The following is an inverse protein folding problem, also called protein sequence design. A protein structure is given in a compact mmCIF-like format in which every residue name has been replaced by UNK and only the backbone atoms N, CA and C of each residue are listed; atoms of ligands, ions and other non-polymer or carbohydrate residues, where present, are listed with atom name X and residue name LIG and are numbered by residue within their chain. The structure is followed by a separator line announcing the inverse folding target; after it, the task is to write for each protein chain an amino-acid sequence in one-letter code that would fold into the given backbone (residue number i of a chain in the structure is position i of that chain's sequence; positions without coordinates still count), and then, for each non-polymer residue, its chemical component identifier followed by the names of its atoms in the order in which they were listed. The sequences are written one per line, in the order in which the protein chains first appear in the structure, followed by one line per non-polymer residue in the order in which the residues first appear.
data_IF_125320932338
#
_entry.id   IF_125320932338
#
_cell.length_a   1.000
_cell.length_b   1.000
_cell.length_c   1.000
_cell.angle_alpha   90.00
_cell.angle_beta   90.00
_cell.angle_gamma   90.00
#
_symmetry.space_group_name_H-M   'P 1'
#
loop_
_entity.id
_entity.type
_entity.pdbx_description
1 polymer ?
#
# COMPACT_ATOMS: atom_id res chain seq x y z
N UNK A 1 9.66 -8.22 7.29
CA UNK A 1 10.43 -9.33 6.58
C UNK A 1 11.00 -10.09 6.81
N UNK A 2 10.61 -11.39 7.54
CA UNK A 2 11.82 -12.70 8.27
C UNK A 2 12.57 -12.70 6.93
N UNK A 3 14.39 -12.69 7.66
CA UNK A 3 14.89 -12.58 6.60
C UNK A 3 16.22 -11.48 6.23
N UNK A 4 15.94 -10.36 7.19
CA UNK A 4 16.76 -8.98 7.52
C UNK A 4 17.05 -8.82 8.71
N UNK A 5 17.76 -9.62 9.36
CA UNK A 5 18.55 -9.49 10.81
C UNK A 5 18.45 -7.84 11.44
N UNK A 6 19.19 -6.79 10.22
CA UNK A 6 19.45 -5.69 10.93
C UNK A 6 18.39 -4.81 10.47
N UNK A 7 17.48 -5.45 9.63
CA UNK A 7 16.18 -4.34 8.72
C UNK A 7 16.68 -4.18 7.06
N UNK A 8 15.94 -3.51 6.66
CA UNK A 8 15.38 -2.92 5.56
C UNK A 8 14.76 -2.05 5.16
N UNK A 9 15.15 -1.18 4.11
CA UNK A 9 14.05 -0.06 3.48
C UNK A 9 13.57 -0.22 2.78
N UNK A 10 12.21 -0.42 2.69
CA UNK A 10 11.23 -1.03 1.77
C UNK A 10 11.47 -0.48 0.42
N UNK A 11 12.25 0.16 -0.56
CA UNK A 11 12.52 0.20 -1.74
C UNK A 11 13.52 -0.83 -1.80
N UNK A 12 14.97 -0.98 -1.31
CA UNK A 12 15.82 -1.77 -0.98
C UNK A 12 15.20 -3.28 -1.02
N UNK A 13 13.94 -3.37 -0.64
CA UNK A 13 13.72 -5.03 -0.13
C UNK A 13 12.91 -5.03 -1.88
N UNK A 14 12.12 -4.40 -2.31
CA UNK A 14 11.92 -4.71 -3.49
C UNK A 14 12.47 -4.21 -4.89
N UNK A 15 13.81 -3.91 -4.69
CA UNK A 15 14.87 -4.03 -6.11
C UNK A 15 15.67 -5.57 -5.48
N UNK A 16 15.88 -5.91 -4.38
CA UNK A 16 15.97 -7.64 -4.28
C UNK A 16 15.41 -8.42 -4.12
N UNK A 17 14.31 -8.24 -4.28
CA UNK A 17 13.31 -9.35 -4.87
C UNK A 17 12.71 -9.05 -6.36
N UNK A 18 12.77 -7.85 -7.14
CA UNK A 18 12.78 -8.01 -8.26
C UNK A 18 14.45 -8.50 -9.05
N UNK A 19 15.49 -8.30 -8.43
CA UNK A 19 16.31 -8.89 -8.87
C UNK A 19 16.46 -10.83 -8.83
N UNK A 20 15.95 -10.87 -7.86
CA UNK A 20 15.72 -12.25 -7.34
C UNK A 20 14.59 -13.00 -8.58
N UNK A 21 13.71 -12.35 -9.13
CA UNK A 21 12.83 -12.70 -10.04
C UNK A 21 13.55 -12.50 -11.53
N UNK A 22 14.27 -11.91 -11.83
CA UNK A 22 15.15 -11.28 -12.96
C UNK A 22 16.46 -12.82 -13.02
N UNK A 23 17.04 -13.15 -11.78
CA UNK A 23 17.63 -13.98 -11.64
C UNK A 23 17.11 -15.75 -12.64
N UNK A 24 16.10 -15.59 -11.82
CA UNK A 24 15.05 -16.92 -12.67
C UNK A 24 14.26 -16.35 -14.07
N UNK A 25 14.76 -15.10 -14.66
CA UNK A 25 14.33 -15.29 -16.29
C UNK A 25 12.93 -14.73 -16.41
N UNK A 26 12.38 -14.13 -15.49
CA UNK A 26 11.27 -13.90 -15.26
C UNK A 26 11.20 -12.28 -16.07
N UNK A 27 10.35 -12.35 -16.76
CA UNK A 27 10.30 -10.97 -18.20
C UNK A 27 9.43 -9.69 -17.24
N UNK A 28 10.45 -8.58 -16.80
CA UNK A 28 9.67 -7.44 -16.45
C UNK A 28 9.69 -6.70 -17.39
N UNK A 29 8.61 -5.87 -17.38
CA UNK A 29 8.65 -4.79 -18.30
C UNK A 29 7.56 -3.91 -17.64
N UNK A 30 8.07 -2.42 -18.20
CA UNK A 30 7.17 -1.12 -17.37
C UNK A 30 6.16 -1.14 -18.24
N UNK A 31 4.91 -0.86 -17.26
CA UNK A 31 4.03 -0.31 -18.07
C UNK A 31 2.67 -0.55 -17.53
N UNK A 32 1.27 -0.15 -17.61
CA UNK A 32 0.04 -0.21 -16.87
C UNK A 32 -0.70 -0.93 -17.56
N UNK A 33 -1.41 -2.01 -16.87
CA UNK A 33 -2.33 -2.80 -17.57
C UNK A 33 -3.70 -2.17 -17.00
N UNK A 34 -4.21 -1.63 -18.61
CA UNK A 34 -5.39 -0.77 -18.19
C UNK A 34 -6.56 -1.54 -18.81
N UNK A 35 -6.36 -2.63 -19.52
CA UNK A 35 -7.76 -3.44 -19.86
C UNK A 35 -7.25 -4.59 -19.98
N UNK A 36 -8.44 -6.04 -19.46
CA UNK A 36 -8.19 -7.13 -19.57
C UNK A 36 -9.52 -7.80 -20.29
N UNK A 37 -9.36 -8.52 -21.05
CA UNK A 37 -10.65 -9.47 -21.52
C UNK A 37 -10.18 -11.47 -20.68
N UNK A 38 -11.25 -11.84 -20.51
CA UNK A 38 -11.46 -13.47 -19.60
C UNK A 38 -12.33 -14.30 -20.46
N UNK A 39 -13.21 -13.48 -21.77
CA UNK A 39 -14.32 -14.00 -22.19
C UNK A 39 -13.77 -15.12 -22.99
N UNK A 40 -12.68 -15.43 -23.24
CA UNK A 40 -11.89 -17.05 -23.93
C UNK A 40 -10.82 -17.41 -23.40
N UNK A 41 -10.69 -18.68 -23.88
CA UNK A 41 -9.62 -19.46 -23.70
C UNK A 41 -8.23 -18.86 -23.48
N UNK A 42 -7.90 -18.17 -24.36
CA UNK A 42 -6.98 -17.29 -24.86
C UNK A 42 -7.00 -15.80 -23.84
N UNK A 43 -6.03 -14.86 -22.44
CA UNK A 43 -7.00 -13.83 -22.13
C UNK A 43 -5.73 -12.47 -22.71
N UNK A 44 -7.17 -11.77 -22.89
CA UNK A 44 -5.66 -10.22 -23.82
C UNK A 44 -5.91 -9.18 -22.70
N UNK A 45 -4.62 -8.95 -22.75
CA UNK A 45 -4.46 -7.76 -21.63
C UNK A 45 -3.56 -6.43 -22.25
N UNK A 46 -4.39 -5.17 -22.28
CA UNK A 46 -3.42 -4.11 -23.01
C UNK A 46 -2.63 -3.67 -21.42
N UNK A 47 -1.51 -2.94 -22.55
CA UNK A 47 -0.55 -2.48 -21.53
C UNK A 47 -0.75 -1.25 -22.14
N UNK A 48 -1.25 0.00 -21.48
CA UNK A 48 -1.31 1.42 -21.37
C UNK A 48 -2.02 2.05 -22.88
N UNK A 49 -3.36 1.01 -23.45
CA UNK A 49 -4.19 0.78 -23.97
C UNK A 49 -3.86 0.87 -25.07
N UNK A 50 -2.42 1.02 -25.73
CA UNK A 50 -1.65 0.55 -26.74
C UNK A 50 -1.24 -1.39 -27.57
N UNK A 51 -0.94 -1.39 -26.60
CA UNK A 51 -0.03 -3.20 -26.52
C UNK A 51 -1.11 -4.14 -26.09
N UNK A 52 -1.30 -4.79 -26.79
CA UNK A 52 -2.19 -5.86 -26.67
C UNK A 52 -0.93 -7.15 -26.38
N UNK A 53 -1.62 -8.09 -24.98
CA UNK A 53 -0.43 -9.01 -25.07
C UNK A 53 -1.24 -10.47 -24.62
N UNK A 54 -1.38 -11.47 -25.13
CA UNK A 54 -2.06 -12.88 -24.97
C UNK A 54 -1.14 -13.79 -23.94
N UNK A 55 -2.11 -14.28 -23.01
CA UNK A 55 -1.84 -15.09 -22.18
C UNK A 55 -2.80 -16.41 -21.74
N UNK A 56 -2.08 -17.94 -21.16
CA UNK A 56 -3.19 -18.75 -20.95
C UNK A 56 -3.75 -18.89 -19.40
N UNK A 57 -2.95 -17.57 -18.66
CA UNK A 57 -3.31 -17.06 -17.65
C UNK A 57 -3.04 -16.48 -17.24
N UNK A 58 -3.45 -15.04 -16.00
CA UNK A 58 -3.73 -14.18 -15.55
C UNK A 58 -3.70 -14.42 -13.76
N UNK A 59 -2.16 -13.85 -13.30
CA UNK A 59 -1.85 -13.47 -11.93
C UNK A 59 -2.60 -12.17 -11.93
N UNK A 60 -3.22 -11.75 -10.89
CA UNK A 60 -3.66 -10.60 -10.80
C UNK A 60 -2.81 -10.21 -9.12
N UNK A 61 -1.65 -9.29 -9.02
CA UNK A 61 -1.26 -8.59 -7.85
C UNK A 61 -0.73 -7.19 -7.64
N UNK A 62 -1.85 -6.41 -7.97
CA UNK A 62 -1.77 -4.94 -8.29
C UNK A 62 -2.30 -4.31 -7.11
N UNK A 63 -1.96 -5.02 -5.74
CA UNK A 63 -2.10 -4.40 -4.57
C UNK A 63 -3.83 -3.38 -4.34
N UNK A 64 -3.15 -2.45 -3.47
CA UNK A 64 -4.26 -1.67 -2.99
C UNK A 64 -3.70 -0.38 -2.81
N UNK A 65 -4.53 0.65 -2.55
CA UNK A 65 -3.90 2.09 -2.34
C UNK A 65 -4.59 2.65 -1.16
N UNK A 66 -4.16 3.18 -0.22
CA UNK A 66 -4.93 3.79 1.03
C UNK A 66 -6.11 5.01 0.90
N UNK A 67 -6.72 4.68 1.16
CA UNK A 67 -8.09 5.68 1.35
C UNK A 67 -7.98 6.69 2.00
N UNK A 68 -7.76 8.26 0.84
CA UNK A 68 -7.17 9.81 1.83
C UNK A 68 -8.95 10.27 1.88
N UNK A 69 -8.85 10.97 2.61
CA UNK A 69 -10.46 11.83 2.36
C UNK A 69 -10.17 12.81 0.82
N UNK A 70 -9.15 13.07 0.77
CA UNK A 70 -9.23 14.04 -0.55
C UNK A 70 -9.34 15.77 0.23
N UNK A 71 -8.43 16.02 1.31
CA UNK A 71 -8.37 16.94 1.89
C UNK A 71 -7.22 17.57 1.15
N UNK A 72 -6.96 19.16 0.96
CA UNK A 72 -5.72 19.82 0.33
C UNK A 72 -4.72 19.58 1.93
N UNK A 73 -5.57 20.16 3.05
CA UNK A 73 -4.49 19.64 4.56
C UNK A 73 -3.83 18.47 4.61
N UNK A 74 -4.67 17.51 4.23
CA UNK A 74 -4.13 16.13 4.35
C UNK A 74 -3.03 15.59 3.74
N UNK A 75 -3.13 16.54 2.32
CA UNK A 75 -1.79 15.93 1.16
C UNK A 75 -0.76 17.08 1.70
N UNK A 76 -1.20 18.42 2.20
CA UNK A 76 0.10 18.84 2.69
C UNK A 76 1.18 18.19 4.06
N UNK A 77 0.12 18.10 4.90
CA UNK A 77 0.61 17.09 5.68
C UNK A 77 1.58 15.76 5.42
N UNK A 78 1.09 14.76 4.74
CA UNK A 78 2.02 13.35 3.81
C UNK A 78 3.24 14.06 3.40
N UNK A 79 3.03 15.30 2.61
CA UNK A 79 4.68 15.84 1.85
C UNK A 79 5.50 16.61 2.75
N UNK A 80 4.85 17.01 3.76
CA UNK A 80 5.46 17.04 4.83
C UNK A 80 6.51 16.93 5.80
N UNK A 81 6.01 15.18 5.53
CA UNK A 81 6.18 13.71 5.83
C UNK A 81 5.78 13.72 7.81
N UNK A 82 4.86 14.69 8.18
CA UNK A 82 4.47 14.25 9.42
C UNK A 82 2.94 15.14 9.96
N UNK A 83 1.99 14.48 10.51
CA UNK A 83 0.68 14.64 10.95
C UNK A 83 -0.27 14.11 10.48
N UNK A 84 -0.30 13.39 9.57
CA UNK A 84 -1.06 12.65 8.89
C UNK A 84 -0.53 11.28 8.16
N UNK A 85 -1.16 10.10 8.64
CA UNK A 85 -0.65 8.78 8.21
C UNK A 85 -2.34 7.74 7.74
N UNK A 86 -2.03 7.18 7.03
CA UNK A 86 -2.65 6.04 6.49
C UNK A 86 -2.20 4.61 7.19
N UNK A 87 -1.79 4.23 8.17
CA UNK A 87 -1.14 3.46 9.17
C UNK A 87 -0.50 3.22 10.33
N UNK A 88 -1.80 3.34 11.13
CA UNK A 88 -1.53 3.91 12.71
C UNK A 88 -0.04 2.55 13.02
N UNK A 89 -0.32 1.13 12.74
CA UNK A 89 0.66 0.24 13.21
C UNK A 89 2.11 0.71 12.63
N UNK A 90 2.69 1.43 11.40
CA UNK A 90 3.66 1.85 10.95
C UNK A 90 3.81 2.81 11.66
N UNK A 91 3.53 3.69 11.73
CA UNK A 91 3.89 5.44 12.71
C UNK A 91 3.70 5.92 13.79
N UNK A 92 2.45 4.79 14.84
CA UNK A 92 2.05 5.07 15.73
C UNK A 92 3.04 5.22 17.17
N UNK A 93 4.07 4.48 16.52
CA UNK A 93 5.57 4.56 18.07
C UNK A 93 5.87 6.24 18.03
N UNK A 94 5.88 7.28 16.61
CA UNK A 94 6.30 8.77 16.94
C UNK A 94 5.31 9.59 17.12
N UNK A 95 3.99 9.18 18.05
CA UNK A 95 3.11 10.13 18.11
C UNK A 95 2.77 9.07 19.73
N UNK A 96 3.73 8.52 20.08
CA UNK A 96 3.95 8.42 21.70
C UNK A 96 3.52 9.50 22.45
N UNK A 97 2.53 9.15 23.70
CA UNK A 97 2.10 10.23 24.36
C UNK A 97 1.37 11.41 23.82
N UNK A 98 1.05 11.24 22.89
CA UNK A 98 0.85 12.55 21.98
C UNK A 98 -1.20 11.93 22.14
N UNK A 99 -2.03 13.44 21.37
CA UNK A 99 -3.43 12.81 21.57
C UNK A 99 -3.54 13.02 19.98
N UNK A 100 -3.80 11.68 19.50
CA UNK A 100 -4.65 11.33 18.13
C UNK A 100 -5.57 11.61 17.69
N UNK A 101 -6.25 11.07 16.30
CA UNK A 101 -7.54 11.12 15.68
C UNK A 101 -7.17 10.05 14.77
N UNK A 102 -8.42 8.78 14.64
CA UNK A 102 -8.20 8.43 13.86
C UNK A 102 -9.53 8.54 12.86
N UNK A 103 -9.50 8.46 11.60
CA UNK A 103 -10.85 8.72 10.78
C UNK A 103 -11.84 7.71 10.42
N UNK A 104 -12.74 7.09 10.60
CA UNK A 104 -12.82 5.58 9.98
C UNK A 104 -13.79 4.69 11.09
N UNK A 105 -14.81 4.10 10.63
CA UNK A 105 -15.70 3.34 11.54
C UNK A 105 -15.56 1.73 11.34
N UNK A 106 -14.78 1.26 10.15
CA UNK A 106 -15.13 0.01 9.99
C UNK A 106 -14.32 -0.86 10.86
N UNK A 107 -13.64 -2.19 10.92
CA UNK A 107 -12.88 -2.60 11.58
C UNK A 107 -11.51 -2.60 11.52
N UNK A 108 -10.89 -2.26 10.36
CA UNK A 108 -9.50 -1.95 10.27
C UNK A 108 -9.46 -0.22 11.66
N UNK A 109 -11.00 0.34 11.50
CA UNK A 109 -10.30 2.06 12.51
C UNK A 109 -10.56 1.18 13.66
N UNK A 110 -11.30 0.52 13.98
CA UNK A 110 -11.29 -0.01 15.21
C UNK A 110 -10.02 -0.67 15.89
N UNK A 111 -9.63 -1.61 14.68
CA UNK A 111 -8.33 -2.02 15.27
C UNK A 111 -6.98 -1.27 15.43
N UNK A 112 -6.81 -0.33 14.15
CA UNK A 112 -5.74 0.74 14.82
C UNK A 112 -5.99 1.82 16.02
N UNK A 113 -6.92 2.20 16.44
CA UNK A 113 -7.68 2.88 17.40
C UNK A 113 -6.96 1.79 18.87
N UNK A 114 -7.31 0.86 18.82
CA UNK A 114 -7.03 0.12 19.76
C UNK A 114 -5.31 -0.10 20.03
N UNK A 115 -4.29 -0.02 18.60
CA UNK A 115 -3.55 -0.45 18.62
C UNK A 115 -2.91 0.66 19.41
N UNK A 116 -3.39 2.10 18.98
CA UNK A 116 -2.74 3.26 19.20
C UNK A 116 -3.26 3.89 20.81
N UNK A 117 -4.16 3.13 21.11
CA UNK A 117 -4.91 3.45 22.70
C UNK A 117 -3.61 3.05 23.87
N UNK A 118 -2.51 1.67 23.19
CA UNK A 118 -1.57 1.78 24.19
C UNK A 118 -0.17 2.41 24.15
N UNK A 119 -0.22 3.49 23.12
CA UNK A 119 0.74 4.20 22.55
C UNK A 119 0.36 6.03 22.95
N UNK A 120 -0.99 5.85 22.68
CA UNK A 120 -0.80 7.46 22.80
C UNK A 120 -1.59 7.83 24.00
N UNK A 121 -1.54 9.15 24.21
CA UNK A 121 -2.13 9.69 25.35
C UNK A 121 -3.89 10.07 25.19
N UNK A 122 -4.50 10.12 24.24
CA UNK A 122 -5.64 9.86 23.66
C UNK A 122 -6.07 9.99 22.80
N UNK A 123 -7.05 8.48 21.95
CA UNK A 123 -7.22 8.33 21.20
C UNK A 123 -9.08 8.82 20.81
N UNK A 124 -8.60 10.05 19.98
CA UNK A 124 -10.35 9.87 19.19
C UNK A 124 -10.67 9.54 18.04
N UNK A 125 -12.02 8.69 17.89
CA UNK A 125 -12.25 8.15 16.77
C UNK A 125 -13.64 9.33 16.11
N UNK A 126 -13.24 9.93 15.10
CA UNK A 126 -14.47 10.33 14.45
C UNK A 126 -15.09 9.77 13.00
N UNK A 127 -16.28 9.37 13.40
CA UNK A 127 -17.10 8.72 12.96
C UNK A 127 -18.25 9.41 12.16
N UNK A 128 -18.22 9.01 10.56
CA UNK A 128 -19.24 9.50 9.71
C UNK A 128 -20.52 8.93 10.15
#
# INVERSE_FOLDING_TARGET
FPGYPEGVTGPEMMMQLQAQAQRFEADIRDGWITKVDFSSAIHKVWVNEEKEIHCDTVIISTGASAKYLGLESEQKYLQLGGGVSACAVCDGFFYRNQEVVIVGAGDSACEEAHYLSKLCKKVTMLVR
#
